data_IF_960136816311
#
_entry.id   IF_960136816311
#
_cell.length_a   1.000
_cell.length_b   1.000
_cell.length_c   1.000
_cell.angle_alpha   90.00
_cell.angle_beta   90.00
_cell.angle_gamma   90.00
#
_symmetry.space_group_name_H-M   'P 1'
#
loop_
_entity.id
_entity.type
_entity.pdbx_description
1 polymer ?
#
# COMPACT_ATOMS: atom_id res chain seq x y z
N UNK A 1 -16.40 -43.13 9.86
CA UNK A 1 -15.46 -42.26 9.69
C UNK A 1 -15.90 -40.71 9.32
N UNK A 2 -15.56 -40.05 10.30
CA UNK A 2 -16.36 -38.63 10.25
C UNK A 2 -16.00 -37.91 9.24
N UNK A 3 -17.01 -37.70 8.74
CA UNK A 3 -16.38 -36.28 7.08
C UNK A 3 -15.53 -35.62 7.37
N UNK A 4 -14.82 -35.46 6.24
CA UNK A 4 -13.73 -34.40 6.23
C UNK A 4 -13.99 -33.13 5.82
N UNK A 5 -13.85 -32.44 6.86
CA UNK A 5 -14.56 -30.92 7.32
C UNK A 5 -13.94 -30.00 5.64
N UNK A 6 -14.86 -29.88 5.41
CA UNK A 6 -14.58 -29.20 3.57
C UNK A 6 -14.12 -28.02 3.79
N UNK A 7 -14.90 -27.02 4.81
CA UNK A 7 -14.51 -25.67 5.26
C UNK A 7 -13.28 -25.69 5.98
N UNK A 8 -12.00 -25.33 5.48
CA UNK A 8 -10.74 -24.91 5.81
C UNK A 8 -10.86 -23.43 5.49
N UNK A 9 -10.63 -22.67 6.08
CA UNK A 9 -10.31 -21.02 5.89
C UNK A 9 -8.09 -21.03 6.35
N UNK A 10 -8.09 -20.20 5.73
CA UNK A 10 -6.59 -19.71 6.13
C UNK A 10 -6.52 -18.52 7.05
N UNK A 11 -7.78 -18.22 7.44
CA UNK A 11 -7.72 -17.29 8.35
C UNK A 11 -8.95 -16.94 9.46
N UNK A 12 -8.20 -16.40 10.60
CA UNK A 12 -9.25 -16.85 12.04
C UNK A 12 -9.96 -15.43 11.71
N UNK A 13 -10.14 -14.92 11.07
CA UNK A 13 -11.51 -14.06 10.83
C UNK A 13 -12.20 -13.80 9.82
N UNK A 14 -12.78 -13.27 9.53
CA UNK A 14 -13.93 -12.90 8.11
C UNK A 14 -15.17 -12.32 8.06
N UNK A 15 -15.27 -11.14 7.27
CA UNK A 15 -16.88 -10.91 7.14
C UNK A 15 -17.54 -11.76 6.91
N UNK A 16 -18.65 -12.29 7.18
CA UNK A 16 -19.69 -13.47 6.44
C UNK A 16 -19.28 -14.80 7.39
N UNK A 17 -19.26 -15.55 6.35
CA UNK A 17 -19.20 -17.05 7.10
C UNK A 17 -19.67 -17.61 8.15
N UNK A 18 -20.76 -16.98 8.49
CA UNK A 18 -21.69 -17.65 9.39
C UNK A 18 -21.41 -18.98 10.03
N UNK A 19 -21.50 -20.14 9.26
CA UNK A 19 -21.61 -21.07 9.90
C UNK A 19 -19.94 -21.89 10.61
N UNK A 20 -18.92 -20.98 10.13
CA UNK A 20 -17.65 -20.96 10.74
C UNK A 20 -17.62 -19.88 11.82
N UNK A 21 -17.96 -19.28 12.28
CA UNK A 21 -18.32 -18.13 13.15
C UNK A 21 -18.55 -19.43 14.32
N UNK A 22 -19.55 -20.52 14.74
CA UNK A 22 -19.16 -21.29 15.75
C UNK A 22 -18.47 -21.96 16.63
N UNK A 23 -17.21 -21.85 14.87
CA UNK A 23 -15.98 -22.64 14.95
C UNK A 23 -14.73 -21.72 15.57
N UNK A 24 -15.19 -20.38 15.52
CA UNK A 24 -14.01 -19.43 16.51
C UNK A 24 -13.06 -18.60 15.12
N UNK A 25 -13.80 -18.56 14.28
CA UNK A 25 -14.06 -17.63 13.12
C UNK A 25 -13.90 -16.26 14.14
N UNK A 26 -13.70 -15.15 13.87
CA UNK A 26 -13.73 -13.85 14.24
C UNK A 26 -14.77 -13.11 12.90
N UNK A 27 -15.56 -11.96 13.94
CA UNK A 27 -16.03 -11.29 12.53
C UNK A 27 -15.23 -9.48 13.05
N UNK A 28 -14.71 -9.26 14.29
CA UNK A 28 -14.03 -8.13 14.43
C UNK A 28 -12.87 -7.89 14.32
N UNK A 29 -12.84 -6.45 13.76
CA UNK A 29 -11.90 -6.35 13.21
C UNK A 29 -10.92 -5.47 13.90
N UNK A 30 -9.53 -5.67 13.54
CA UNK A 30 -8.26 -5.20 14.51
C UNK A 30 -8.77 -3.34 13.61
N UNK A 31 -8.49 -2.50 14.74
CA UNK A 31 -8.26 -1.18 14.61
C UNK A 31 -7.53 -0.23 15.07
N UNK A 32 -6.39 0.37 14.29
CA UNK A 32 -5.36 0.66 14.33
C UNK A 32 -5.15 2.59 14.12
N UNK A 33 -5.27 3.42 15.05
CA UNK A 33 -5.43 5.18 14.81
C UNK A 33 -3.23 5.74 14.59
N UNK A 34 -3.53 6.37 14.16
CA UNK A 34 -1.77 6.88 13.51
C UNK A 34 -1.87 8.11 13.23
N UNK A 35 -1.02 8.98 14.08
CA UNK A 35 -1.40 10.55 14.09
C UNK A 35 -0.10 10.52 12.69
N UNK A 36 -0.75 11.52 11.72
CA UNK A 36 0.23 11.58 10.14
C UNK A 36 0.89 13.26 11.00
N UNK A 37 0.54 14.02 11.51
CA UNK A 37 1.21 15.42 12.03
C UNK A 37 2.40 14.87 12.84
N UNK A 38 2.29 13.90 13.50
CA UNK A 38 3.46 13.39 14.53
C UNK A 38 4.47 12.65 13.55
N UNK A 39 4.53 11.68 12.45
CA UNK A 39 4.89 11.68 11.90
C UNK A 39 5.88 12.09 11.03
N UNK A 40 5.23 13.23 9.97
CA UNK A 40 6.07 14.32 9.70
C UNK A 40 6.85 15.23 10.38
N UNK A 41 6.44 14.91 11.74
CA UNK A 41 7.62 15.91 12.60
C UNK A 41 8.98 15.05 12.63
N UNK A 42 8.56 13.78 12.90
CA UNK A 42 9.32 12.83 13.03
C UNK A 42 10.76 12.71 12.54
N UNK A 43 10.46 13.17 10.84
CA UNK A 43 10.91 12.79 9.96
C UNK A 43 11.80 13.93 9.29
N UNK A 44 11.59 15.23 10.26
CA UNK A 44 12.14 16.69 10.21
C UNK A 44 13.29 16.48 11.22
N UNK A 45 14.32 15.90 10.46
CA UNK A 45 16.02 16.21 11.06
C UNK A 45 16.03 17.38 11.47
N UNK A 46 16.71 17.76 11.91
CA UNK A 46 17.15 19.16 13.06
C UNK A 46 17.96 19.46 12.30
N UNK A 47 17.89 20.39 10.98
CA UNK A 47 18.80 20.46 10.16
C UNK A 47 19.85 21.67 10.89
N UNK A 48 20.99 20.76 10.96
CA UNK A 48 22.41 21.97 11.19
C UNK A 48 22.40 22.83 10.46
N UNK A 49 22.25 23.87 10.47
CA UNK A 49 22.41 25.07 9.55
C UNK A 49 23.97 25.20 9.85
N UNK A 50 24.57 24.30 8.57
CA UNK A 50 26.02 25.00 8.98
C UNK A 50 26.44 25.76 7.21
N UNK A 51 25.42 25.66 6.59
CA UNK A 51 25.96 26.60 5.17
C UNK A 51 24.41 27.49 4.48
N UNK A 52 24.68 28.43 4.29
CA UNK A 52 24.03 29.38 4.23
C UNK A 52 23.41 29.74 3.03
N UNK A 53 23.04 28.38 2.12
CA UNK A 53 22.33 27.99 1.03
C UNK A 53 21.07 28.50 1.48
N UNK A 54 20.52 28.82 0.57
CA UNK A 54 18.36 28.74 1.05
C UNK A 54 18.33 27.18 0.89
N UNK A 55 17.85 26.48 1.70
CA UNK A 55 17.81 25.24 2.12
C UNK A 55 16.43 25.16 1.21
N UNK A 56 16.84 24.00 0.10
CA UNK A 56 15.52 23.25 -0.12
C UNK A 56 14.88 22.42 0.70
N UNK A 57 13.80 22.92 1.38
CA UNK A 57 12.60 21.94 2.12
C UNK A 57 12.36 20.95 1.54
N UNK A 58 13.30 19.71 2.12
CA UNK A 58 12.99 18.40 1.30
C UNK A 58 11.89 17.66 1.97
N UNK A 59 10.94 17.80 0.78
CA UNK A 59 9.56 17.33 1.21
C UNK A 59 9.26 16.29 1.54
N UNK A 60 9.08 16.05 3.31
CA UNK A 60 8.72 14.81 3.73
C UNK A 60 7.19 13.38 2.70
N UNK A 61 7.47 12.80 2.12
CA UNK A 61 6.30 11.45 1.25
C UNK A 61 6.34 10.94 2.71
N UNK A 62 4.82 10.17 2.68
CA UNK A 62 4.49 9.41 3.62
C UNK A 62 3.74 8.38 2.65
N UNK A 63 3.79 6.91 2.29
CA UNK A 63 3.59 6.02 1.76
C UNK A 63 2.28 5.44 2.25
N UNK A 64 1.30 4.95 1.78
CA UNK A 64 0.38 3.98 2.41
C UNK A 64 0.13 3.01 1.09
N UNK A 65 0.83 1.72 1.29
CA UNK A 65 0.60 0.44 0.82
C UNK A 65 -0.36 -0.53 1.35
N UNK A 66 -1.74 -0.47 0.65
CA UNK A 66 -2.77 -1.46 1.19
C UNK A 66 -3.21 -2.90 -0.07
N UNK A 67 -2.76 -3.95 0.13
CA UNK A 67 -2.86 -5.09 -0.54
C UNK A 67 -3.22 -6.08 -0.18
N UNK A 68 -4.02 -7.20 -1.02
CA UNK A 68 -4.77 -8.48 -0.46
C UNK A 68 -3.19 -9.51 -0.16
N UNK A 69 -3.87 -10.67 0.51
CA UNK A 69 -3.20 -11.76 0.64
C UNK A 69 -2.08 -12.42 -0.73
N UNK A 70 -2.64 -12.05 -1.74
CA UNK A 70 -2.07 -12.88 -2.72
C UNK A 70 -0.83 -11.59 -3.41
N UNK A 71 -0.67 -10.26 -2.99
CA UNK A 71 0.11 -9.92 -3.39
C UNK A 71 1.51 -10.54 -2.06
N UNK A 72 1.13 -10.81 -0.91
CA UNK A 72 1.58 -10.82 0.45
C UNK A 72 2.64 -12.00 0.50
N UNK A 73 1.89 -13.31 0.04
CA UNK A 73 1.94 -14.19 -0.45
C UNK A 73 3.38 -14.74 -1.22
N UNK A 74 3.64 -13.56 -1.79
CA UNK A 74 4.83 -13.47 -3.07
C UNK A 74 5.95 -12.85 -1.95
N UNK A 75 5.88 -11.64 -1.49
CA UNK A 75 6.56 -10.45 -1.28
C UNK A 75 7.02 -10.36 0.38
N UNK A 76 7.90 -10.14 0.48
CA UNK A 76 8.85 -9.92 1.77
C UNK A 76 8.51 -8.42 2.05
N UNK A 77 7.79 -7.74 3.49
CA UNK A 77 7.28 -6.50 3.84
C UNK A 77 8.12 -5.74 3.09
N UNK A 78 9.39 -5.84 3.62
CA UNK A 78 10.41 -4.78 3.32
C UNK A 78 10.91 -4.50 2.11
N UNK A 79 11.29 -5.79 0.86
CA UNK A 79 11.48 -6.30 -0.21
C UNK A 79 10.33 -5.53 -1.08
N UNK A 80 9.12 -5.45 -0.67
CA UNK A 80 7.86 -4.52 -1.15
C UNK A 80 7.82 -3.25 -0.73
N UNK A 81 8.27 -2.74 -0.38
CA UNK A 81 8.14 -1.48 0.26
C UNK A 81 9.31 -0.35 -0.67
N UNK A 82 10.65 -1.29 -0.72
CA UNK A 82 11.34 -0.75 -1.19
C UNK A 82 11.09 -0.65 -2.87
N UNK A 83 10.28 -1.07 -3.46
CA UNK A 83 9.60 -1.40 -4.24
C UNK A 83 9.26 -0.44 -4.60
N UNK A 84 8.56 -0.03 -4.01
CA UNK A 84 6.80 0.90 -4.07
C UNK A 84 7.87 2.45 -3.92
N UNK A 85 8.62 2.34 -3.43
CA UNK A 85 9.42 3.77 -2.54
C UNK A 85 10.60 4.33 -3.15
N UNK A 86 10.75 3.75 -4.39
CA UNK A 86 11.61 4.01 -5.40
C UNK A 86 11.93 5.55 -5.67
N UNK A 87 12.75 6.36 -5.47
CA UNK A 87 13.23 7.58 -5.21
C UNK A 87 12.63 8.10 -6.90
N UNK A 88 12.78 7.41 -7.91
CA UNK A 88 12.43 7.37 -9.15
C UNK A 88 10.99 7.64 -10.04
N UNK A 89 10.45 7.14 -9.08
CA UNK A 89 8.78 7.16 -8.55
C UNK A 89 8.44 8.27 -8.00
N UNK A 90 8.76 7.92 -6.54
CA UNK A 90 8.52 9.29 -6.11
C UNK A 90 9.05 11.03 -6.89
N UNK A 91 9.93 11.13 -7.47
CA UNK A 91 10.19 12.20 -8.43
C UNK A 91 9.22 12.29 -9.48
N UNK A 92 9.06 11.24 -9.75
CA UNK A 92 8.00 11.65 -11.21
C UNK A 92 6.98 11.17 -10.38
N UNK A 93 6.13 11.17 -9.59
CA UNK A 93 4.98 11.49 -8.89
C UNK A 93 4.73 12.74 -8.31
N UNK A 94 5.75 13.29 -7.93
CA UNK A 94 6.08 14.52 -7.47
C UNK A 94 6.23 15.89 -8.35
N UNK A 95 6.95 15.29 -9.56
CA UNK A 95 6.65 16.37 -11.19
C UNK A 95 5.16 16.53 -11.66
N UNK A 96 4.70 15.22 -11.90
CA UNK A 96 3.48 15.11 -12.34
C UNK A 96 2.03 15.69 -12.08
N UNK A 97 2.30 16.22 -10.42
CA UNK A 97 0.59 16.81 -9.86
C UNK A 97 0.79 17.86 -9.69
N UNK A 98 0.53 18.73 -10.82
CA UNK A 98 -0.23 20.44 -9.84
C UNK A 98 -0.65 20.60 -8.52
N UNK A 99 -0.18 21.19 -7.77
CA UNK A 99 -0.96 21.18 -6.23
C UNK A 99 -2.10 21.92 -6.22
N UNK A 100 -3.34 20.76 -5.88
CA UNK A 100 -4.74 20.65 -5.88
C UNK A 100 -4.75 22.22 -4.97
N UNK A 101 -5.37 23.24 -5.65
CA UNK A 101 -5.91 24.26 -4.44
C UNK A 101 -6.72 24.14 -3.21
N UNK A 102 -6.21 24.41 -2.59
CA UNK A 102 -7.34 24.41 -0.87
C UNK A 102 -8.65 24.33 -1.64
N UNK A 103 -9.53 23.26 -1.10
CA UNK A 103 -10.79 22.90 -1.26
C UNK A 103 -11.14 22.28 -2.50
N UNK A 104 -10.08 21.76 -2.98
CA UNK A 104 -10.43 20.60 -4.50
C UNK A 104 -11.29 19.67 -3.91
N UNK A 105 -12.49 19.14 -3.82
CA UNK A 105 -13.04 18.20 -3.59
C UNK A 105 -13.04 17.10 -4.73
N UNK A 106 -12.53 15.89 -4.74
CA UNK A 106 -12.03 14.69 -5.62
C UNK A 106 -13.33 14.72 -6.21
N UNK A 107 -13.43 15.24 -7.20
CA UNK A 107 -15.22 14.72 -8.40
C UNK A 107 -14.26 13.24 -8.40
N UNK A 108 -15.40 12.36 -8.42
CA UNK A 108 -14.78 10.74 -8.83
C UNK A 108 -14.35 10.56 -10.21
N UNK A 109 -13.80 11.64 -10.77
CA UNK A 109 -13.43 11.69 -12.16
C UNK A 109 -12.14 10.76 -12.22
N UNK A 110 -11.91 9.42 -12.67
CA UNK A 110 -10.63 8.62 -12.69
C UNK A 110 -9.68 9.24 -13.39
N UNK A 111 -8.92 9.35 -12.53
CA UNK A 111 -7.44 10.20 -13.15
C UNK A 111 -7.10 9.35 -14.54
N UNK A 112 -6.67 10.23 -15.22
CA UNK A 112 -6.88 9.53 -16.98
C UNK A 112 -5.34 8.34 -16.65
N UNK A 113 -6.16 6.77 -17.18
CA UNK A 113 -4.95 5.86 -17.43
C UNK A 113 -3.49 6.58 -18.25
N UNK A 114 -2.64 6.53 -17.06
CA UNK A 114 -1.26 7.08 -16.88
C UNK A 114 -1.07 7.97 -15.99
N UNK A 115 -1.99 8.06 -14.73
CA UNK A 115 -1.19 9.08 -13.96
C UNK A 115 0.33 7.93 -13.41
N UNK A 116 1.09 8.68 -13.04
CA UNK A 116 1.90 7.82 -12.31
C UNK A 116 2.45 7.08 -11.18
N UNK A 117 1.00 7.09 -10.42
CA UNK A 117 0.65 6.39 -9.31
C UNK A 117 -0.06 4.90 -10.05
N UNK A 118 -0.99 5.07 -10.75
CA UNK A 118 -1.58 4.08 -11.68
C UNK A 118 -0.29 3.21 -11.57
N UNK A 119 0.24 4.13 -12.40
CA UNK A 119 2.06 2.92 -13.35
C UNK A 119 2.70 2.49 -12.41
N UNK A 120 2.83 3.01 -11.27
CA UNK A 120 3.57 2.19 -9.80
C UNK A 120 3.00 1.33 -9.13
N UNK A 121 1.57 1.23 -9.13
CA UNK A 121 0.56 0.33 -8.89
C UNK A 121 0.72 -0.68 -10.04
N UNK A 122 0.66 -0.48 -11.84
CA UNK A 122 0.58 -1.49 -12.27
C UNK A 122 2.46 -2.27 -12.44
N UNK A 123 2.91 -1.53 -12.39
CA UNK A 123 4.33 -2.50 -12.11
C UNK A 123 4.64 -3.06 -11.15
N UNK A 124 3.88 -2.68 -9.64
CA UNK A 124 3.74 -3.66 -8.67
C UNK A 124 3.35 -5.20 -9.33
N UNK A 125 1.83 -5.05 -9.69
CA UNK A 125 1.07 -5.83 -9.93
C UNK A 125 1.78 -6.88 -10.96
N UNK A 126 2.37 -6.42 -11.97
CA UNK A 126 3.05 -6.79 -12.94
C UNK A 126 3.91 -7.71 -12.10
N UNK A 127 5.28 -7.33 -11.76
CA UNK A 127 6.23 -7.97 -11.40
C UNK A 127 5.63 -9.36 -9.77
N UNK A 128 4.61 -9.07 -9.07
CA UNK A 128 3.45 -9.64 -8.26
C UNK A 128 3.49 -11.00 -9.29
N UNK A 129 2.62 -10.94 -10.35
CA UNK A 129 2.27 -11.97 -11.59
C UNK A 129 3.85 -12.94 -11.96
N UNK A 130 4.72 -11.92 -12.14
CA UNK A 130 5.95 -12.77 -12.03
C UNK A 130 6.81 -13.29 -11.14
N UNK A 131 6.16 -13.03 -9.82
CA UNK A 131 6.71 -14.04 -8.53
C UNK A 131 5.49 -14.86 -8.40
N UNK A 132 4.80 -14.49 -8.73
CA UNK A 132 3.28 -15.60 -8.53
C UNK A 132 3.20 -16.88 -9.34
N UNK A 133 3.68 -16.76 -10.64
CA UNK A 133 4.22 -17.72 -11.46
C UNK A 133 5.69 -18.63 -11.13
N UNK A 134 6.62 -18.01 -10.50
CA UNK A 134 7.85 -18.85 -10.08
C UNK A 134 7.39 -19.44 -8.55
N UNK A 135 6.30 -19.03 -7.77
CA UNK A 135 6.35 -19.52 -6.52
C UNK A 135 5.11 -20.58 -6.38
N UNK A 136 4.49 -20.22 -6.91
CA UNK A 136 2.73 -21.19 -6.82
C UNK A 136 2.56 -21.50 -8.50
N UNK A 137 3.53 -21.13 -9.35
CA UNK A 137 3.53 -21.93 -10.84
C UNK A 137 1.86 -21.31 -11.65
N UNK A 138 1.00 -22.43 -11.81
CA UNK A 138 0.12 -22.02 -12.32
C UNK A 138 -1.60 -22.00 -11.36
N UNK A 139 -1.43 -22.28 -10.36
CA UNK A 139 -2.42 -21.16 -9.30
C UNK A 139 -1.68 -19.93 -8.64
N UNK A 140 -2.18 -18.87 -8.70
CA UNK A 140 -1.88 -17.96 -7.45
C UNK A 140 -3.39 -17.16 -7.58
N UNK A 141 -3.54 -16.90 -5.96
CA UNK A 141 -4.61 -15.87 -5.65
C UNK A 141 -4.90 -14.29 -6.41
N UNK A 142 -5.93 -14.27 -6.37
CA UNK A 142 -6.27 -12.68 -7.03
C UNK A 142 -5.25 -11.63 -6.24
N UNK A 143 -4.93 -10.82 -6.84
CA UNK A 143 -3.62 -9.63 -6.25
C UNK A 143 -4.08 -8.54 -6.69
N UNK A 144 -4.55 -7.56 -5.25
CA UNK A 144 -4.80 -6.20 -5.83
C UNK A 144 -4.30 -4.83 -4.89
N UNK A 145 -4.03 -3.94 -5.18
CA UNK A 145 -3.15 -3.35 -4.06
C UNK A 145 -3.60 -1.78 -4.77
N UNK A 146 -3.22 -1.42 -3.48
CA UNK A 146 -3.75 0.41 -3.15
C UNK A 146 -2.51 1.23 -2.99
N UNK A 147 -2.27 1.84 -3.83
CA UNK A 147 -0.98 3.34 -3.16
C UNK A 147 -1.55 4.53 -3.11
N UNK A 148 -1.23 4.56 -2.37
CA UNK A 148 -1.45 6.55 -1.90
C UNK A 148 -0.02 6.99 -1.36
N UNK A 149 0.63 8.30 -1.80
CA UNK A 149 0.87 8.85 -1.22
C UNK A 149 0.99 10.40 -0.68
N UNK A 150 0.95 10.92 0.48
CA UNK A 150 0.81 12.07 1.63
C UNK A 150 2.50 12.85 1.59
N UNK A 151 1.92 13.97 0.74
CA UNK A 151 3.03 15.12 0.91
C UNK A 151 2.63 16.29 2.36
N UNK A 152 3.98 16.77 3.14
CA UNK A 152 3.64 17.86 3.83
C UNK A 152 4.63 18.92 3.10
#
# INVERSE_FOLDING_TARGET
>A
CPTRRKDALAFTRSLGDLHLQSYGVSYLPEVFEVDLAALFSSSTSPATPMDGSPGERESVVLSLLACTDGVWDNWKFEDCINYVVDSNVLAAVHESEPPLAPGAVLTGDVPPVGSTIQSAVDRLIAENARLSRRNFGSSADNATAILAYLWR
#
